data_IF_227358909218
#
_entry.id   IF_227358909218
#
_cell.length_a   1.000
_cell.length_b   1.000
_cell.length_c   1.000
_cell.angle_alpha   90.00
_cell.angle_beta   90.00
_cell.angle_gamma   90.00
#
_symmetry.space_group_name_H-M   'P 1'
#
loop_
_entity.id
_entity.type
_entity.pdbx_description
1 polymer ?
#
# COMPACT_ATOMS: atom_id res chain seq x y z
N UNK A 1 -30.91 15.26 33.80
CA UNK A 1 -30.97 14.69 32.24
C UNK A 1 -31.08 15.97 31.56
N UNK A 2 -29.66 15.93 31.09
CA UNK A 2 -29.44 17.30 30.09
C UNK A 2 -30.24 17.33 28.66
N UNK A 3 -30.59 18.16 28.40
CA UNK A 3 -31.28 18.80 27.23
C UNK A 3 -31.47 19.58 26.94
N UNK A 4 -30.26 19.85 25.82
CA UNK A 4 -30.02 21.25 25.42
C UNK A 4 -29.79 20.70 24.08
N UNK A 5 -30.85 21.78 22.76
CA UNK A 5 -31.49 22.14 21.97
C UNK A 5 -31.06 23.25 21.18
N UNK A 6 -30.45 23.62 20.60
CA UNK A 6 -29.86 24.73 20.00
C UNK A 6 -30.77 25.78 19.26
N UNK A 7 -31.01 27.10 20.04
CA UNK A 7 -31.55 28.30 18.51
C UNK A 7 -30.56 28.57 18.04
N UNK A 8 -30.46 28.62 16.69
CA UNK A 8 -30.10 28.68 15.80
C UNK A 8 -30.67 30.35 15.47
N UNK A 9 -30.15 31.42 15.67
CA UNK A 9 -30.37 32.86 15.70
C UNK A 9 -30.05 33.72 14.46
N UNK A 10 -30.98 33.80 13.49
CA UNK A 10 -30.55 34.25 12.02
C UNK A 10 -30.75 36.13 12.27
N UNK A 11 -29.63 36.63 12.36
CA UNK A 11 -30.28 38.31 12.68
C UNK A 11 -29.44 38.77 11.07
N UNK A 12 -29.78 39.67 10.21
CA UNK A 12 -29.47 40.50 9.22
C UNK A 12 -31.00 40.71 8.22
N UNK A 13 -31.51 41.33 8.25
CA UNK A 13 -31.39 43.13 7.79
C UNK A 13 -31.76 43.41 6.43
N UNK A 14 -32.91 43.71 6.52
CA UNK A 14 -33.42 44.20 5.58
C UNK A 14 -32.64 44.59 4.21
N UNK A 15 -33.88 44.42 3.26
CA UNK A 15 -34.28 45.32 2.02
C UNK A 15 -35.85 44.67 1.47
N UNK A 16 -36.46 45.44 1.58
CA UNK A 16 -37.55 45.46 0.23
C UNK A 16 -37.68 46.17 -0.91
N UNK A 17 -37.54 44.81 -1.68
CA UNK A 17 -38.00 45.38 -3.39
C UNK A 17 -39.10 44.17 -4.10
N UNK A 18 -39.92 44.77 -4.27
CA UNK A 18 -41.00 43.96 -5.00
C UNK A 18 -41.71 42.69 -5.41
N UNK A 19 -42.69 43.07 -5.01
CA UNK A 19 -44.35 42.25 -4.89
C UNK A 19 -44.42 42.22 -6.43
N UNK A 20 -43.83 42.15 -7.26
CA UNK A 20 -43.79 42.36 -9.05
C UNK A 20 -43.25 41.25 -9.35
N UNK A 21 -42.58 40.22 -9.04
CA UNK A 21 -41.87 39.16 -9.36
C UNK A 21 -42.54 37.64 -9.39
N UNK A 22 -43.54 37.11 -8.63
CA UNK A 22 -44.07 35.96 -9.06
C UNK A 22 -45.59 35.75 -10.32
N UNK A 23 -45.14 36.66 -11.29
CA UNK A 23 -45.97 36.58 -12.54
C UNK A 23 -45.14 36.04 -13.15
N UNK A 24 -43.92 35.47 -13.53
CA UNK A 24 -43.16 35.52 -14.61
C UNK A 24 -42.40 33.87 -14.16
N UNK A 25 -42.87 32.87 -13.64
CA UNK A 25 -42.55 31.66 -13.82
C UNK A 25 -43.93 30.84 -13.78
N UNK A 26 -43.39 29.77 -14.95
CA UNK A 26 -44.57 28.84 -15.47
C UNK A 26 -44.77 28.26 -14.18
N UNK A 27 -46.54 27.89 -13.82
CA UNK A 27 -46.28 26.57 -12.95
C UNK A 27 -45.64 25.60 -13.29
N UNK A 28 -45.02 25.00 -12.13
CA UNK A 28 -44.60 23.62 -12.56
C UNK A 28 -45.48 22.52 -12.82
N UNK A 29 -45.66 22.26 -14.66
CA UNK A 29 -46.11 21.15 -14.51
C UNK A 29 -46.71 20.18 -14.07
N UNK A 30 -47.78 19.54 -13.36
CA UNK A 30 -47.60 18.21 -12.84
C UNK A 30 -47.23 17.30 -12.99
N UNK A 31 -45.74 16.84 -12.08
CA UNK A 31 -45.44 15.73 -12.84
C UNK A 31 -47.02 14.40 -13.11
N UNK A 32 -46.25 14.14 -13.90
CA UNK A 32 -47.33 12.26 -14.31
C UNK A 32 -46.61 11.43 -13.91
N UNK A 33 -47.66 11.01 -12.49
CA UNK A 33 -47.35 10.09 -11.63
C UNK A 33 -47.84 9.06 -13.03
N UNK A 34 -46.22 8.39 -12.89
CA UNK A 34 -45.65 7.33 -13.54
C UNK A 34 -46.81 6.25 -13.01
N UNK A 35 -47.80 5.32 -14.23
CA UNK A 35 -48.83 4.81 -13.37
C UNK A 35 -48.02 3.06 -13.36
N UNK A 36 -48.57 2.26 -12.36
CA UNK A 36 -48.21 0.87 -12.22
C UNK A 36 -47.81 -0.05 -13.05
N UNK A 37 -48.25 0.33 -14.43
CA UNK A 37 -48.09 -0.29 -15.46
C UNK A 37 -46.80 0.14 -16.27
N UNK A 38 -46.49 1.32 -15.90
CA UNK A 38 -45.40 1.90 -16.66
C UNK A 38 -43.87 1.79 -15.70
N UNK A 39 -44.44 1.80 -14.63
CA UNK A 39 -43.17 1.08 -13.79
C UNK A 39 -42.98 -0.30 -13.77
N UNK A 40 -43.77 -0.96 -14.07
CA UNK A 40 -43.73 -2.96 -14.29
C UNK A 40 -42.58 -3.05 -15.49
N UNK A 41 -43.14 -1.82 -16.78
CA UNK A 41 -42.72 -1.58 -18.03
C UNK A 41 -41.60 -1.69 -17.83
N UNK A 42 -40.68 -0.84 -16.66
CA UNK A 42 -39.64 -0.43 -16.86
C UNK A 42 -38.91 -1.56 -16.17
N UNK A 43 -39.12 -1.93 -15.35
CA UNK A 43 -38.75 -3.47 -14.48
C UNK A 43 -38.69 -4.08 -15.15
N UNK A 44 -39.32 -4.85 -16.59
CA UNK A 44 -39.51 -5.73 -17.38
C UNK A 44 -37.97 -5.14 -18.29
N UNK A 45 -38.02 -3.78 -18.63
CA UNK A 45 -37.04 -3.55 -19.43
C UNK A 45 -36.06 -3.74 -18.79
N UNK A 46 -35.22 -3.67 -17.64
CA UNK A 46 -34.25 -3.70 -17.05
C UNK A 46 -33.96 -5.18 -17.02
N UNK A 47 -34.79 -5.78 -16.10
CA UNK A 47 -34.41 -7.56 -16.39
C UNK A 47 -34.20 -7.94 -17.83
N UNK A 48 -34.73 -7.23 -18.94
CA UNK A 48 -34.09 -7.86 -20.60
C UNK A 48 -32.90 -7.39 -20.12
N UNK A 49 -32.58 -6.34 -19.92
CA UNK A 49 -30.80 -5.48 -19.96
C UNK A 49 -29.93 -6.65 -19.55
N UNK A 50 -30.51 -6.64 -17.91
CA UNK A 50 -29.56 -7.51 -16.89
C UNK A 50 -29.01 -9.33 -18.00
N UNK A 51 -30.56 -9.57 -18.18
CA UNK A 51 -30.46 -10.59 -18.97
C UNK A 51 -29.21 -10.87 -19.86
N UNK A 52 -29.22 -10.05 -20.96
CA UNK A 52 -28.41 -9.30 -22.32
C UNK A 52 -27.10 -9.33 -21.49
N UNK A 53 -26.76 -8.39 -20.75
CA UNK A 53 -25.66 -8.31 -19.61
C UNK A 53 -24.91 -9.81 -19.25
N UNK A 54 -25.83 -10.64 -18.60
CA UNK A 54 -25.28 -11.52 -17.99
C UNK A 54 -25.02 -12.69 -19.38
N UNK A 55 -25.72 -12.72 -20.11
CA UNK A 55 -24.98 -13.70 -21.44
C UNK A 55 -24.16 -13.03 -22.37
N UNK A 56 -23.74 -11.73 -22.24
CA UNK A 56 -22.41 -11.43 -22.86
C UNK A 56 -21.19 -11.39 -22.19
N UNK A 57 -21.59 -11.89 -20.53
CA UNK A 57 -20.43 -11.91 -19.51
C UNK A 57 -19.96 -14.03 -19.55
N UNK A 58 -20.97 -14.81 -19.73
CA UNK A 58 -20.95 -15.93 -20.77
C UNK A 58 -20.41 -16.20 -22.06
N UNK A 59 -20.11 -15.29 -22.72
CA UNK A 59 -19.67 -15.28 -24.02
C UNK A 59 -18.25 -15.28 -23.79
N UNK A 60 -18.24 -13.94 -23.43
CA UNK A 60 -16.40 -13.95 -23.17
C UNK A 60 -15.35 -13.82 -22.28
N UNK A 61 -16.31 -14.90 -21.28
CA UNK A 61 -15.35 -15.36 -20.77
C UNK A 61 -14.82 -16.85 -21.41
N UNK A 62 -13.06 -16.67 -21.63
CA UNK A 62 -12.60 -17.93 -21.94
C UNK A 62 -13.13 -19.11 -21.29
N UNK A 63 -13.41 -20.08 -22.06
CA UNK A 63 -13.65 -21.72 -21.89
C UNK A 63 -12.03 -22.38 -21.31
N UNK A 64 -11.84 -22.26 -20.15
CA UNK A 64 -10.28 -22.47 -19.36
C UNK A 64 -10.38 -24.41 -19.51
N UNK A 65 -10.23 -24.78 -20.72
CA UNK A 65 -10.08 -26.59 -20.79
C UNK A 65 -9.33 -27.06 -20.35
N UNK A 66 -8.66 -26.73 -19.12
CA UNK A 66 -7.91 -26.77 -18.29
C UNK A 66 -8.30 -26.87 -16.53
N UNK A 67 -8.73 -27.30 -16.20
CA UNK A 67 -8.98 -26.73 -14.50
C UNK A 67 -7.41 -26.29 -14.11
N UNK A 68 -7.16 -24.75 -13.89
CA UNK A 68 -6.04 -24.54 -13.25
C UNK A 68 -5.87 -25.51 -12.21
N UNK A 69 -4.36 -26.02 -12.05
CA UNK A 69 -4.25 -27.04 -10.45
C UNK A 69 -4.57 -25.82 -9.26
N UNK A 70 -5.27 -26.32 -8.68
CA UNK A 70 -5.64 -25.44 -7.11
C UNK A 70 -4.29 -25.12 -6.42
N UNK A 71 -3.49 -24.69 -6.72
CA UNK A 71 -2.61 -24.29 -5.96
C UNK A 71 -2.61 -22.60 -5.90
N UNK A 72 -3.67 -21.81 -6.40
CA UNK A 72 -3.79 -20.06 -6.01
C UNK A 72 -4.29 -20.01 -5.11
N UNK A 73 -4.52 -20.57 -4.14
CA UNK A 73 -4.89 -20.30 -2.41
C UNK A 73 -4.15 -21.00 -1.71
N UNK A 74 -3.19 -21.89 -1.84
CA UNK A 74 -2.60 -22.47 -0.09
C UNK A 74 -2.23 -21.15 0.48
N UNK A 75 -3.11 -20.57 1.08
CA UNK A 75 -3.26 -19.78 2.72
C UNK A 75 -2.63 -20.17 3.53
N UNK A 76 -1.55 -20.34 3.66
CA UNK A 76 -0.76 -20.56 4.41
C UNK A 76 0.03 -19.61 5.64
N UNK A 77 -1.02 -19.50 6.96
CA UNK A 77 -1.03 -18.48 7.98
C UNK A 77 0.27 -18.44 8.44
N UNK A 78 0.95 -19.39 8.82
CA UNK A 78 2.37 -19.48 8.47
C UNK A 78 3.21 -18.88 7.81
N UNK A 79 2.94 -19.02 6.60
CA UNK A 79 3.78 -18.07 5.94
C UNK A 79 3.23 -16.78 6.00
N UNK A 80 2.26 -15.64 6.09
CA UNK A 80 1.62 -14.47 6.77
C UNK A 80 2.34 -14.17 7.84
N UNK A 81 2.00 -14.91 9.23
CA UNK A 81 3.09 -15.30 10.25
C UNK A 81 4.49 -15.04 10.06
N UNK A 82 5.52 -15.41 9.27
CA UNK A 82 6.70 -15.61 8.80
C UNK A 82 6.98 -14.01 8.59
N UNK A 83 6.19 -13.31 7.46
CA UNK A 83 6.42 -12.45 6.75
C UNK A 83 5.79 -11.26 7.64
N UNK A 84 4.93 -11.26 8.82
CA UNK A 84 5.01 -10.48 9.87
C UNK A 84 6.21 -10.03 10.95
N UNK A 85 6.48 -11.64 10.88
CA UNK A 85 7.24 -11.34 12.27
C UNK A 85 8.67 -11.07 11.43
N UNK A 86 9.21 -11.27 10.52
CA UNK A 86 10.36 -10.22 9.11
C UNK A 86 9.98 -8.79 9.31
N UNK A 87 9.18 -8.32 9.19
CA UNK A 87 8.28 -7.29 9.23
C UNK A 87 8.79 -6.06 10.54
N UNK A 88 8.35 -7.11 11.37
CA UNK A 88 8.27 -6.42 12.81
C UNK A 88 9.64 -6.24 13.52
N UNK A 89 10.81 -7.67 12.88
CA UNK A 89 11.83 -7.68 13.40
C UNK A 89 13.18 -6.14 12.43
N UNK A 90 12.53 -6.34 11.22
CA UNK A 90 13.28 -4.71 10.03
C UNK A 90 12.50 -3.72 11.12
N UNK A 91 11.55 -3.61 11.38
CA UNK A 91 11.11 -2.12 11.58
C UNK A 91 11.68 -2.02 13.38
N UNK A 92 12.23 -2.95 14.07
CA UNK A 92 12.67 -3.25 15.24
C UNK A 92 13.92 -2.36 15.09
N UNK A 93 14.83 -3.05 13.94
CA UNK A 93 16.47 -3.07 13.54
C UNK A 93 16.48 -1.40 13.45
N UNK A 94 15.41 -1.33 12.14
CA UNK A 94 15.46 0.10 11.75
C UNK A 94 15.37 1.31 12.56
N UNK A 95 14.33 0.88 13.79
CA UNK A 95 13.99 2.07 14.60
C UNK A 95 15.14 2.11 16.22
N UNK A 96 16.04 0.78 16.09
CA UNK A 96 17.00 1.29 16.79
C UNK A 96 18.46 2.20 16.06
N UNK A 97 18.61 1.85 14.46
CA UNK A 97 19.61 2.16 13.63
C UNK A 97 19.03 3.82 14.15
N UNK A 98 17.95 4.54 13.47
CA UNK A 98 17.37 5.63 13.70
C UNK A 98 17.91 6.55 14.82
N UNK A 99 17.68 5.91 16.09
CA UNK A 99 18.27 6.38 17.69
C UNK A 99 19.58 6.25 17.18
N UNK A 100 20.76 5.58 16.84
CA UNK A 100 21.68 4.93 16.94
C UNK A 100 22.77 6.44 16.10
N UNK A 101 22.47 6.95 14.77
CA UNK A 101 23.24 7.35 13.86
C UNK A 101 22.21 8.58 13.90
N UNK A 102 22.69 9.89 13.24
CA UNK A 102 22.89 10.82 12.69
C UNK A 102 21.92 10.89 11.36
N UNK A 103 20.46 11.95 11.20
CA UNK A 103 19.45 12.21 10.40
C UNK A 103 20.04 11.69 9.30
N UNK A 104 21.59 12.16 8.36
CA UNK A 104 21.75 12.11 6.95
C UNK A 104 22.27 10.99 7.24
N UNK A 105 23.33 9.80 8.33
CA UNK A 105 23.78 8.67 8.12
C UNK A 105 22.20 7.28 7.87
N UNK A 106 21.36 8.06 8.24
CA UNK A 106 19.97 7.35 8.40
C UNK A 106 19.85 7.42 7.11
N UNK A 107 19.61 8.51 6.13
CA UNK A 107 18.84 8.18 5.01
C UNK A 107 20.42 7.49 3.73
N UNK A 108 21.52 7.71 4.01
CA UNK A 108 22.30 7.68 3.18
C UNK A 108 22.21 5.53 3.60
N UNK A 109 22.19 4.91 4.79
CA UNK A 109 21.70 3.57 4.84
C UNK A 109 20.01 3.11 3.87
N UNK A 110 19.05 4.09 4.34
CA UNK A 110 18.07 3.69 3.74
C UNK A 110 18.27 3.34 1.73
N UNK A 111 19.12 4.71 1.45
CA UNK A 111 19.86 4.97 0.01
C UNK A 111 20.29 3.56 -0.93
N UNK A 112 21.44 3.18 0.79
CA UNK A 112 21.98 1.72 0.55
C UNK A 112 21.36 0.62 0.64
N UNK A 113 20.48 0.32 1.09
CA UNK A 113 19.26 -0.64 1.40
C UNK A 113 18.81 -0.70 0.24
N UNK A 114 18.39 0.40 -0.12
CA UNK A 114 17.57 0.17 -1.78
C UNK A 114 18.33 -0.31 -2.98
N UNK A 115 19.07 0.07 -2.99
CA UNK A 115 20.35 0.24 -3.69
C UNK A 115 20.67 -1.80 -3.94
N UNK A 116 20.83 -2.25 -3.17
CA UNK A 116 20.38 -4.03 -2.87
C UNK A 116 19.65 -5.26 -3.24
N UNK A 117 18.84 -4.54 -4.18
CA UNK A 117 17.34 -5.00 -4.56
C UNK A 117 16.75 -6.09 -3.57
N UNK A 118 16.95 -6.67 -3.14
CA UNK A 118 16.40 -7.78 -2.20
C UNK A 118 17.24 -7.91 -0.73
N UNK A 119 16.01 -7.51 0.11
CA UNK A 119 17.09 -7.18 1.05
C UNK A 119 16.35 -7.86 2.80
N UNK A 120 16.77 -8.86 3.49
CA UNK A 120 16.40 -9.42 4.23
C UNK A 120 16.70 -9.84 6.10
N UNK A 121 16.69 -10.38 6.59
CA UNK A 121 17.34 -10.60 7.97
C UNK A 121 17.77 -9.47 8.96
N UNK A 122 17.18 -8.40 8.79
CA UNK A 122 17.25 -7.64 9.35
C UNK A 122 17.96 -7.71 11.20
N UNK A 123 19.33 -7.52 11.50
CA UNK A 123 19.40 -7.60 12.77
C UNK A 123 20.78 -6.21 13.52
N UNK A 124 20.87 -6.10 14.38
CA UNK A 124 22.09 -5.13 15.38
C UNK A 124 22.82 -5.94 16.12
N UNK A 125 23.70 -6.04 16.04
CA UNK A 125 24.82 -7.22 16.07
C UNK A 125 25.91 -5.85 17.03
N UNK A 126 26.62 -6.56 17.77
CA UNK A 126 27.87 -5.64 18.65
C UNK A 126 29.41 -5.94 17.71
N UNK A 127 29.80 -6.87 16.95
CA UNK A 127 30.86 -6.89 16.15
C UNK A 127 30.51 -7.61 14.86
N UNK A 128 31.26 -7.05 13.87
CA UNK A 128 31.13 -7.78 12.58
C UNK A 128 32.03 -9.16 12.60
N UNK A 129 31.08 -10.27 12.39
CA UNK A 129 31.17 -11.33 12.88
C UNK A 129 32.43 -11.81 11.75
N UNK A 130 32.33 -13.09 11.04
CA UNK A 130 33.42 -13.52 10.21
C UNK A 130 33.17 -12.93 8.82
N UNK A 131 32.19 -11.97 8.63
CA UNK A 131 32.32 -10.92 7.49
C UNK A 131 34.01 -9.80 7.76
N UNK A 132 34.77 -9.91 6.82
CA UNK A 132 35.89 -9.49 7.08
C UNK A 132 36.00 -8.40 5.77
N UNK A 133 35.41 -8.44 4.47
CA UNK A 133 35.76 -7.90 3.47
C UNK A 133 35.08 -6.50 3.44
N UNK A 134 36.30 -5.32 4.21
CA UNK A 134 35.93 -3.95 4.36
C UNK A 134 35.58 -3.87 3.16
N UNK A 135 34.54 -3.04 2.47
CA UNK A 135 34.55 -2.17 1.48
C UNK A 135 34.21 -0.80 1.94
N UNK A 136 35.00 0.14 1.27
CA UNK A 136 34.98 1.32 1.05
C UNK A 136 33.66 2.12 0.60
N UNK A 137 32.85 2.79 1.38
CA UNK A 137 31.85 3.09 0.63
C UNK A 137 31.59 5.03 1.15
N UNK A 138 32.31 5.28 -0.08
CA UNK A 138 33.06 6.70 0.34
C UNK A 138 31.89 7.81 -0.29
N UNK A 139 30.85 6.93 -1.02
CA UNK A 139 29.24 8.20 -1.04
C UNK A 139 28.50 8.06 0.07
N UNK A 140 28.53 7.69 0.84
CA UNK A 140 27.61 7.24 2.00
C UNK A 140 28.57 8.33 3.45
N UNK A 141 27.73 8.31 3.79
CA UNK A 141 28.00 9.26 5.42
C UNK A 141 28.76 8.00 6.51
N UNK A 142 28.03 7.02 6.20
CA UNK A 142 29.06 5.92 7.49
C UNK A 142 30.20 5.02 6.63
N UNK A 143 31.08 5.60 5.58
CA UNK A 143 31.92 5.82 4.62
C UNK A 143 32.81 3.88 4.91
N UNK A 144 32.24 3.03 5.58
CA UNK A 144 32.39 1.64 4.76
C UNK A 144 31.42 0.58 5.04
N UNK A 145 31.27 -0.68 4.64
CA UNK A 145 30.55 -1.46 5.23
C UNK A 145 31.44 -3.18 4.98
N UNK A 146 31.22 -3.99 5.80
CA UNK A 146 31.59 -5.36 5.80
C UNK A 146 30.69 -5.94 5.05
N UNK A 147 30.79 -6.43 3.63
CA UNK A 147 30.21 -7.52 2.73
C UNK A 147 31.01 -8.90 2.87
N UNK A 148 29.94 -9.74 2.97
CA UNK A 148 30.50 -11.03 2.62
C UNK A 148 29.07 -11.63 1.55
N UNK A 149 29.88 -11.95 0.44
CA UNK A 149 29.29 -12.04 -0.72
C UNK A 149 29.73 -13.53 -1.93
N UNK A 150 28.69 -14.42 -1.48
CA UNK A 150 28.85 -15.38 -2.78
C UNK A 150 27.89 -15.52 -3.80
N UNK A 151 28.52 -16.54 -4.49
CA UNK A 151 27.45 -16.45 -5.93
C UNK A 151 25.87 -17.60 -5.31
N UNK A 152 25.05 -16.66 -6.16
CA UNK A 152 23.78 -17.32 -5.48
C UNK A 152 23.35 -18.58 -6.31
N UNK A 153 24.12 -18.89 -7.54
CA UNK A 153 24.03 -20.22 -8.65
C UNK A 153 23.36 -20.07 -9.34
N UNK A 154 22.96 -18.75 -10.17
CA UNK A 154 22.56 -18.56 -11.47
C UNK A 154 23.42 -19.15 -12.62
N UNK A 155 22.99 -19.23 -13.54
CA UNK A 155 23.30 -20.31 -14.95
C UNK A 155 24.47 -19.43 -15.52
N UNK A 156 24.35 -17.70 -15.40
CA UNK A 156 25.42 -17.34 -15.83
C UNK A 156 26.38 -16.84 -14.72
N UNK A 157 26.26 -16.92 -13.26
CA UNK A 157 27.41 -16.49 -12.58
C UNK A 157 27.03 -14.64 -12.45
N UNK A 158 25.98 -14.22 -12.76
CA UNK A 158 25.70 -12.83 -12.56
C UNK A 158 24.48 -12.28 -10.95
N UNK A 159 23.78 -13.38 -10.73
CA UNK A 159 23.17 -13.52 -9.33
C UNK A 159 24.40 -13.26 -7.86
N UNK A 160 24.16 -12.62 -7.18
CA UNK A 160 25.18 -12.38 -6.00
C UNK A 160 24.37 -12.22 -4.82
N UNK A 161 24.66 -12.69 -3.70
CA UNK A 161 23.93 -12.72 -2.38
C UNK A 161 24.95 -12.44 -1.20
N UNK A 162 24.51 -11.80 -0.38
CA UNK A 162 25.37 -11.92 0.66
C UNK A 162 24.94 -11.62 1.90
N UNK A 163 25.72 -10.91 2.87
CA UNK A 163 25.20 -10.35 4.11
C UNK A 163 26.54 -8.66 4.49
N UNK A 164 25.82 -8.24 4.56
CA UNK A 164 26.25 -6.67 4.76
C UNK A 164 26.10 -6.15 6.17
N UNK A 165 27.35 -5.44 7.10
CA UNK A 165 27.53 -4.62 8.12
C UNK A 165 27.55 -4.04 7.97
N UNK A 166 26.60 -2.68 8.32
CA UNK A 166 27.10 -0.42 8.09
C UNK A 166 27.55 -0.72 9.71
N UNK A 167 28.63 0.30 9.95
CA UNK A 167 28.69 0.31 11.25
C UNK A 167 27.80 1.77 11.71
N UNK A 168 27.64 1.18 13.10
CA UNK A 168 26.66 1.97 13.75
C UNK A 168 27.49 2.81 15.38
N UNK A 169 26.69 4.14 15.50
CA UNK A 169 27.77 4.38 16.69
C UNK A 169 27.44 3.49 17.98
N UNK A 170 28.12 3.91 18.99
CA UNK A 170 28.22 2.64 20.64
C UNK A 170 28.56 1.02 20.11
N UNK A 171 29.72 0.77 18.64
CA UNK A 171 30.33 -0.02 18.71
C UNK A 171 29.38 -1.38 18.22
N UNK A 172 28.12 -0.85 17.49
CA UNK A 172 26.68 -1.29 16.77
C UNK A 172 26.95 -1.45 15.32
N UNK A 173 26.50 -2.65 14.97
CA UNK A 173 26.24 -2.71 13.58
C UNK A 173 24.98 -3.16 13.02
N UNK A 174 24.49 -2.54 11.86
CA UNK A 174 23.36 -3.13 11.03
C UNK A 174 23.90 -4.10 10.56
N UNK A 175 23.00 -5.07 10.43
CA UNK A 175 23.53 -6.51 9.95
C UNK A 175 22.00 -6.81 8.91
N UNK A 176 22.28 -7.27 7.65
CA UNK A 176 21.16 -7.80 6.87
C UNK A 176 21.94 -8.37 5.40
N UNK A 177 20.78 -9.38 5.36
CA UNK A 177 20.75 -9.99 3.90
C UNK A 177 20.49 -9.22 2.87
N UNK A 178 21.08 -9.77 1.41
CA UNK A 178 20.74 -9.54 0.37
C UNK A 178 20.84 -10.39 -1.17
N UNK A 179 20.17 -10.02 -1.81
CA UNK A 179 20.36 -11.09 -3.06
C UNK A 179 20.16 -9.91 -4.42
N UNK A 180 20.81 -9.98 -4.72
CA UNK A 180 20.57 -9.47 -6.57
C UNK A 180 20.60 -10.59 -7.95
#
# INVERSE_FOLDING_TARGET
MSGALNRALVIGAALGVSSQMASLFPEPKPAKQQTQADLERLAAAEQRRARRRQRLINLTEPVMDHPRPEYETLFWPEMDAYYEAESRQEAAAMREVRRLVRPKVYRDILEYIKDCDRTTEFSIVNEPGAERDKQDERGYAFKFAYVNQYCNGGYTGDSYAGCVLIPLNAGKFLKFHYSM
#
